data_IF_682967063754
#
_entry.id   IF_682967063754
#
_cell.length_a   1.000
_cell.length_b   1.000
_cell.length_c   1.000
_cell.angle_alpha   90.00
_cell.angle_beta   90.00
_cell.angle_gamma   90.00
#
_symmetry.space_group_name_H-M   'P 1'
#
loop_
_entity.id
_entity.type
_entity.pdbx_description
1 polymer ?
#
# COMPACT_ATOMS: atom_id res chain seq x y z
N UNK A 1 77.86 25.11 30.57
CA UNK A 1 78.09 24.03 31.20
C UNK A 1 77.53 22.86 31.45
N UNK A 2 77.36 21.60 30.71
CA UNK A 2 78.38 20.82 30.15
C UNK A 2 78.74 20.05 31.37
N UNK A 3 78.06 18.73 30.67
CA UNK A 3 78.41 17.28 31.38
C UNK A 3 78.17 16.45 32.99
N UNK A 4 77.41 15.32 32.85
CA UNK A 4 78.07 14.15 32.79
C UNK A 4 77.01 13.02 32.88
N UNK A 5 76.70 12.54 32.15
CA UNK A 5 77.29 10.55 31.70
C UNK A 5 77.55 10.17 33.23
N UNK A 6 76.45 8.65 32.98
CA UNK A 6 76.80 7.20 32.17
C UNK A 6 75.74 6.17 33.19
N UNK A 7 75.76 5.52 32.08
CA UNK A 7 74.89 4.23 31.96
C UNK A 7 74.56 3.22 33.40
N UNK A 8 73.79 2.20 33.01
CA UNK A 8 73.82 0.74 33.67
C UNK A 8 72.69 -0.16 32.35
N UNK A 9 73.31 -0.67 31.57
CA UNK A 9 72.38 -1.27 30.91
C UNK A 9 71.86 -2.68 31.20
N UNK A 10 71.09 -3.01 30.84
CA UNK A 10 70.28 -4.45 31.24
C UNK A 10 69.87 -5.00 29.70
N UNK A 11 70.08 -5.46 28.79
CA UNK A 11 69.26 -6.10 27.49
C UNK A 11 68.36 -7.03 27.95
N UNK A 12 67.25 -7.50 27.47
CA UNK A 12 66.73 -8.55 27.23
C UNK A 12 65.92 -8.18 25.96
N UNK A 13 65.72 -8.71 25.12
CA UNK A 13 64.48 -9.06 23.88
C UNK A 13 63.75 -10.02 24.00
N UNK A 14 62.56 -9.64 23.65
CA UNK A 14 61.46 -10.66 23.62
C UNK A 14 60.51 -9.59 22.07
N UNK A 15 61.05 -10.81 21.14
CA UNK A 15 60.12 -10.32 19.91
C UNK A 15 58.42 -10.97 20.61
N UNK A 16 57.55 -10.32 19.52
CA UNK A 16 56.03 -10.01 20.08
C UNK A 16 55.43 -9.02 18.92
N UNK A 17 55.42 -9.42 17.25
CA UNK A 17 54.35 -8.79 16.91
C UNK A 17 52.79 -9.63 16.89
N UNK A 18 52.65 -8.83 17.64
CA UNK A 18 51.17 -8.83 18.06
C UNK A 18 50.19 -7.53 17.19
N UNK A 19 50.13 -7.99 15.82
CA UNK A 19 49.02 -7.34 14.95
C UNK A 19 47.92 -7.32 15.86
N UNK A 20 47.43 -6.78 15.94
CA UNK A 20 45.95 -6.73 16.01
C UNK A 20 45.03 -6.84 14.95
N UNK A 21 44.84 -7.70 14.69
CA UNK A 21 43.67 -8.38 13.94
C UNK A 21 42.61 -7.83 14.26
N UNK A 22 41.84 -6.78 13.92
CA UNK A 22 40.76 -6.16 14.01
C UNK A 22 39.62 -7.49 13.89
N UNK A 23 39.07 -8.43 14.62
CA UNK A 23 37.65 -8.73 13.90
C UNK A 23 36.69 -8.06 12.96
N UNK A 24 37.05 -8.55 12.01
CA UNK A 24 36.28 -8.09 10.30
C UNK A 24 34.48 -8.22 10.44
N UNK A 25 34.12 -7.42 11.05
CA UNK A 25 32.54 -6.97 10.75
C UNK A 25 32.22 -7.41 9.54
N UNK A 26 31.34 -8.67 9.45
CA UNK A 26 31.01 -9.14 7.96
C UNK A 26 29.75 -7.84 7.85
N UNK A 27 29.61 -7.22 6.35
CA UNK A 27 28.56 -6.59 5.86
C UNK A 27 27.44 -6.80 5.66
N UNK A 28 26.74 -6.19 7.30
CA UNK A 28 25.11 -6.54 7.26
C UNK A 28 24.69 -6.23 6.14
N UNK A 29 24.24 -7.09 5.00
CA UNK A 29 23.38 -7.23 4.30
C UNK A 29 21.81 -6.77 4.61
N UNK A 30 21.85 -5.73 5.33
CA UNK A 30 20.12 -5.27 5.58
C UNK A 30 19.66 -5.19 4.04
N UNK A 31 18.94 -6.47 3.60
CA UNK A 31 18.21 -6.90 2.89
C UNK A 31 17.04 -5.20 2.94
N UNK A 32 17.19 -4.38 2.57
CA UNK A 32 16.10 -2.90 2.50
C UNK A 32 15.24 -3.53 1.93
N UNK A 33 13.89 -4.28 2.63
CA UNK A 33 12.54 -5.01 2.14
C UNK A 33 11.90 -3.54 1.71
N UNK A 34 11.89 -3.08 0.65
CA UNK A 34 11.15 -2.36 -0.10
C UNK A 34 9.72 -2.50 0.55
N UNK A 35 8.91 -1.82 1.63
CA UNK A 35 7.89 -1.68 1.77
C UNK A 35 7.03 -1.41 0.93
N UNK A 36 6.22 -2.77 0.30
CA UNK A 36 5.05 -2.63 -1.25
C UNK A 36 4.08 -1.59 -0.07
N UNK A 37 3.42 -0.36 -0.63
CA UNK A 37 2.47 0.57 -0.61
C UNK A 37 1.20 -0.39 -1.19
N UNK A 38 0.48 -0.69 0.47
CA UNK A 38 -0.76 -1.18 0.44
C UNK A 38 -1.54 -0.93 -0.81
N UNK A 39 -2.06 -1.92 -1.57
CA UNK A 39 -3.37 -1.35 -2.60
C UNK A 39 -4.51 -1.93 -2.36
N UNK A 40 -5.44 -1.25 -2.65
CA UNK A 40 -7.01 -1.20 -3.01
C UNK A 40 -7.04 -2.69 -3.40
N UNK A 41 -7.72 -3.37 -3.07
CA UNK A 41 -8.39 -4.92 -3.86
C UNK A 41 -9.62 -5.18 -4.02
N UNK A 42 -10.12 -5.08 -5.00
CA UNK A 42 -11.59 -5.82 -5.09
C UNK A 42 -11.84 -7.41 -5.65
N UNK A 43 -12.66 -7.63 -4.23
CA UNK A 43 -12.55 -9.25 -4.28
C UNK A 43 -13.56 -9.67 -5.10
N UNK A 44 -14.87 -8.34 -4.70
CA UNK A 44 -16.13 -9.20 -5.74
C UNK A 44 -16.80 -7.81 -6.23
N UNK A 45 -17.06 -7.71 -7.30
CA UNK A 45 -17.13 -8.79 -8.55
C UNK A 45 -15.90 -8.57 -9.28
N UNK A 46 -15.75 -10.20 -9.70
CA UNK A 46 -14.52 -9.78 -10.76
C UNK A 46 -14.50 -8.93 -12.14
N UNK A 47 -13.16 -8.98 -12.37
CA UNK A 47 -13.24 -7.87 -13.72
C UNK A 47 -14.00 -8.68 -15.12
N UNK A 48 -15.18 -7.95 -15.82
CA UNK A 48 -15.70 -8.52 -16.59
C UNK A 48 -16.85 -8.70 -16.25
N UNK A 49 -17.62 -9.46 -14.86
CA UNK A 49 -18.51 -9.78 -14.39
C UNK A 49 -19.67 -9.16 -15.04
N UNK A 50 -20.22 -9.82 -15.15
CA UNK A 50 -22.12 -9.69 -15.97
C UNK A 50 -22.80 -9.74 -14.12
N UNK A 51 -23.42 -8.19 -13.84
CA UNK A 51 -24.04 -8.19 -12.93
C UNK A 51 -25.19 -7.58 -12.52
N UNK A 52 -26.43 -7.94 -12.13
CA UNK A 52 -27.65 -7.25 -11.68
C UNK A 52 -27.93 -6.01 -10.32
N UNK A 53 -28.91 -5.42 -10.27
CA UNK A 53 -29.06 -4.41 -9.72
C UNK A 53 -29.72 -5.41 -8.42
N UNK A 54 -29.14 -4.82 -7.01
CA UNK A 54 -28.41 -4.20 -6.64
C UNK A 54 -26.59 -4.86 -6.68
N UNK A 55 -26.08 -4.28 -6.94
CA UNK A 55 -24.81 -4.52 -7.46
C UNK A 55 -23.57 -4.57 -6.14
N UNK A 56 -23.57 -5.19 -5.23
CA UNK A 56 -22.22 -5.49 -3.94
C UNK A 56 -21.14 -5.32 -4.70
N UNK A 57 -20.12 -4.51 -4.41
CA UNK A 57 -18.96 -4.42 -4.26
C UNK A 57 -18.09 -4.71 -2.69
N UNK A 58 -16.82 -5.61 -2.96
CA UNK A 58 -16.17 -5.95 -1.78
C UNK A 58 -14.84 -6.14 -1.55
N UNK A 59 -14.16 -6.11 -0.96
CA UNK A 59 -12.47 -5.99 -0.74
C UNK A 59 -12.30 -5.34 0.22
N UNK A 60 -11.03 -4.86 0.28
CA UNK A 60 -10.24 -4.33 1.12
C UNK A 60 -8.87 -3.09 0.57
N UNK A 61 -8.95 -2.23 1.38
CA UNK A 61 -8.59 -0.96 1.33
C UNK A 61 -7.74 -0.56 2.83
N UNK A 62 -6.54 0.19 2.06
CA UNK A 62 -5.32 0.96 3.13
C UNK A 62 -6.36 1.92 4.09
N UNK A 63 -5.85 2.04 5.26
CA UNK A 63 -6.58 2.70 6.34
C UNK A 63 -6.66 4.78 5.51
N UNK A 64 -5.76 5.01 5.02
CA UNK A 64 -5.58 5.91 4.21
C UNK A 64 -6.78 6.19 3.17
N UNK A 65 -7.63 5.08 2.71
CA UNK A 65 -8.28 5.53 1.56
C UNK A 65 -9.62 6.40 2.19
N UNK A 66 -9.79 5.68 3.58
CA UNK A 66 -10.88 6.02 4.42
C UNK A 66 -11.07 7.77 4.49
N UNK A 67 -11.87 8.20 4.53
CA UNK A 67 -12.50 9.16 5.40
C UNK A 67 -14.05 9.15 6.26
N UNK A 68 -14.14 9.79 7.50
CA UNK A 68 -15.16 8.89 7.90
C UNK A 68 -15.74 7.44 8.09
N UNK A 69 -14.35 6.52 7.93
CA UNK A 69 -15.17 5.23 7.37
C UNK A 69 -15.95 4.92 6.24
N UNK A 70 -15.33 6.02 4.87
CA UNK A 70 -15.86 5.45 4.22
C UNK A 70 -14.93 6.32 2.66
N UNK A 71 -14.90 5.50 0.99
CA UNK A 71 -14.82 6.37 0.38
C UNK A 71 -15.55 6.33 -0.73
N UNK A 72 -15.52 7.28 -1.93
CA UNK A 72 -16.01 7.36 -3.15
C UNK A 72 -16.71 5.99 -4.06
N UNK A 73 -17.18 5.45 -4.10
CA UNK A 73 -17.39 4.56 -5.02
C UNK A 73 -18.49 4.64 -6.15
N UNK A 74 -18.06 4.78 -7.80
CA UNK A 74 -18.62 5.18 -9.01
C UNK A 74 -19.08 3.84 -10.13
N UNK A 75 -20.34 3.76 -10.01
CA UNK A 75 -20.38 3.13 -11.35
C UNK A 75 -20.28 3.97 -12.68
N UNK A 76 -19.55 3.93 -13.89
CA UNK A 76 -19.38 4.57 -15.10
C UNK A 76 -19.56 4.27 -16.33
N UNK A 77 -20.35 4.62 -17.19
CA UNK A 77 -20.55 4.10 -18.56
C UNK A 77 -19.70 4.14 -19.28
N UNK A 78 -19.87 3.44 -20.73
CA UNK A 78 -18.74 3.26 -21.52
C UNK A 78 -18.18 4.80 -22.12
N UNK A 79 -18.99 5.77 -21.78
CA UNK A 79 -19.01 7.08 -22.54
C UNK A 79 -18.47 8.04 -21.14
N UNK A 80 -18.39 7.72 -20.04
CA UNK A 80 -17.57 8.15 -18.89
C UNK A 80 -19.03 8.65 -18.26
N UNK A 81 -20.37 8.73 -18.44
CA UNK A 81 -21.21 9.29 -17.79
C UNK A 81 -21.19 7.89 -16.23
N UNK A 82 -21.88 9.05 -14.87
CA UNK A 82 -22.01 8.38 -13.89
C UNK A 82 -23.46 8.19 -14.02
N UNK A 83 -23.21 6.15 -14.05
CA UNK A 83 -25.23 5.64 -13.82
C UNK A 83 -24.94 5.31 -12.35
N UNK A 84 -24.36 5.30 -11.69
CA UNK A 84 -24.58 5.01 -9.97
C UNK A 84 -23.32 5.55 -9.24
N UNK A 85 -23.44 5.84 -8.05
CA UNK A 85 -22.75 6.07 -6.88
C UNK A 85 -23.20 5.75 -5.42
N UNK A 86 -22.26 5.17 -4.52
CA UNK A 86 -22.14 4.27 -3.75
C UNK A 86 -21.08 4.36 -2.55
N UNK A 87 -21.20 5.10 -1.65
CA UNK A 87 -20.13 4.99 -0.58
C UNK A 87 -19.51 3.26 -0.30
N UNK A 88 -18.20 3.43 -0.18
CA UNK A 88 -17.38 2.08 0.08
C UNK A 88 -17.37 2.07 1.41
N UNK A 89 -18.01 1.43 2.46
CA UNK A 89 -17.60 1.71 3.92
C UNK A 89 -17.26 0.46 4.49
N UNK A 90 -16.16 1.33 5.49
CA UNK A 90 -15.41 0.46 6.37
C UNK A 90 -16.39 -0.91 6.84
N UNK A 91 -16.30 -2.20 6.98
CA UNK A 91 -17.01 -3.20 7.85
C UNK A 91 -15.99 -3.58 9.11
N UNK A 92 -15.12 -2.85 9.39
CA UNK A 92 -14.56 -2.48 10.67
C UNK A 92 -13.80 -1.44 11.06
N UNK A 93 -13.04 -1.03 12.41
CA UNK A 93 -12.09 -0.18 12.29
C UNK A 93 -11.09 0.28 11.57
N UNK A 94 -11.46 1.50 10.84
CA UNK A 94 -10.34 1.96 9.89
C UNK A 94 -9.10 2.56 9.90
N UNK A 95 -8.82 2.86 11.40
CA UNK A 95 -7.53 4.03 11.73
C UNK A 95 -6.60 2.79 12.04
N UNK A 96 -6.24 1.79 11.31
CA UNK A 96 -5.23 0.73 11.27
C UNK A 96 -4.16 0.49 10.35
N UNK A 97 -3.20 0.23 10.50
CA UNK A 97 -2.47 -0.49 9.62
C UNK A 97 -2.41 -1.57 8.70
N UNK A 98 -3.14 -2.29 8.60
CA UNK A 98 -3.83 -3.46 8.22
C UNK A 98 -4.60 -3.02 7.07
N UNK A 99 -4.96 -3.88 5.78
CA UNK A 99 -5.92 -3.74 5.16
C UNK A 99 -7.20 -3.50 5.56
N UNK A 100 -8.17 -3.05 5.13
CA UNK A 100 -9.83 -2.85 5.73
C UNK A 100 -10.78 -3.29 5.19
N UNK A 101 -11.56 -4.28 5.61
CA UNK A 101 -12.68 -4.77 4.38
C UNK A 101 -14.08 -4.12 4.01
N UNK A 102 -14.08 -3.59 3.08
CA UNK A 102 -15.20 -2.64 2.67
C UNK A 102 -16.26 -3.40 2.11
N UNK A 103 -17.42 -2.57 2.08
CA UNK A 103 -18.54 -2.68 1.34
C UNK A 103 -19.00 -1.86 0.31
N UNK A 104 -19.81 -1.68 -0.52
CA UNK A 104 -20.06 -0.78 -1.27
C UNK A 104 -21.59 -1.18 -2.10
N UNK A 105 -22.78 -0.48 -2.15
CA UNK A 105 -23.85 -1.04 -2.79
C UNK A 105 -24.76 -0.34 -3.87
N UNK A 106 -24.37 -0.71 -5.08
CA UNK A 106 -24.86 0.24 -6.43
C UNK A 106 -26.28 -0.34 -6.86
N UNK A 107 -27.48 0.89 -6.79
CA UNK A 107 -28.20 0.70 -7.20
C UNK A 107 -28.36 1.29 -8.75
N UNK A 108 -28.86 0.36 -9.53
CA UNK A 108 -29.21 1.12 -10.96
C UNK A 108 -30.01 0.65 -11.58
N UNK A 109 -30.40 1.23 -13.08
CA UNK A 109 -31.64 0.20 -13.79
C UNK A 109 -30.74 0.66 -15.21
N UNK A 110 -30.82 -0.85 -16.05
CA UNK A 110 -30.72 -0.49 -17.62
C UNK A 110 -31.66 -1.14 -18.16
N UNK A 111 -31.93 -0.72 -19.48
CA UNK A 111 -32.85 -2.11 -20.40
C UNK A 111 -31.65 -2.34 -21.32
N UNK A 112 -30.77 -2.92 -21.29
CA UNK A 112 -29.89 -3.94 -21.89
C UNK A 112 -28.95 -3.85 -21.27
N UNK A 113 -27.99 -4.63 -21.85
CA UNK A 113 -26.41 -5.55 -21.47
C UNK A 113 -25.71 -3.92 -21.81
N UNK A 114 -25.13 -3.36 -20.66
CA UNK A 114 -23.95 -2.12 -20.57
C UNK A 114 -22.88 -2.14 -19.93
N UNK A 115 -21.78 -2.00 -20.67
CA UNK A 115 -20.58 -2.04 -20.46
C UNK A 115 -20.46 -0.61 -19.35
N UNK A 116 -19.79 -1.11 -18.43
CA UNK A 116 -19.90 -0.03 -17.15
C UNK A 116 -18.30 -0.63 -16.50
N UNK A 117 -17.68 0.58 -15.86
CA UNK A 117 -16.47 0.35 -14.83
C UNK A 117 -16.87 0.64 -13.82
N UNK A 118 -16.41 0.06 -12.55
CA UNK A 118 -16.48 0.32 -11.29
C UNK A 118 -15.41 0.94 -10.76
N UNK A 119 -15.15 2.17 -10.63
CA UNK A 119 -14.65 3.65 -9.99
C UNK A 119 -14.74 3.45 -8.68
N UNK A 120 -13.35 3.04 -7.68
CA UNK A 120 -13.07 3.44 -6.45
C UNK A 120 -12.10 4.30 -6.09
N UNK A 121 -12.37 5.71 -5.64
CA UNK A 121 -11.66 6.90 -5.62
C UNK A 121 -11.47 6.85 -4.13
N UNK A 122 -9.81 7.49 -3.71
CA UNK A 122 -9.91 7.69 -2.48
C UNK A 122 -10.66 9.26 -2.32
N UNK A 123 -10.91 8.98 -0.82
CA UNK A 123 -11.89 10.39 -0.74
C UNK A 123 -11.04 11.41 -0.57
N UNK A 124 -9.82 11.38 0.00
CA UNK A 124 -8.80 12.85 0.88
C UNK A 124 -7.55 12.51 0.50
N UNK A 125 -7.23 12.61 -0.48
CA UNK A 125 -5.41 12.43 -1.07
C UNK A 125 -5.11 13.77 -0.21
N UNK A 126 -3.68 13.92 -0.28
CA UNK A 126 -2.75 14.42 0.23
C UNK A 126 -2.84 15.78 -0.42
N UNK A 127 -2.54 16.80 0.49
CA UNK A 127 -2.81 17.78 -0.51
C UNK A 127 -1.85 18.27 -1.58
N UNK A 128 -2.30 18.65 -2.62
CA UNK A 128 -2.09 18.96 -4.12
C UNK A 128 -1.70 17.22 -4.84
N UNK A 129 -2.11 16.29 -4.20
CA UNK A 129 -2.39 14.99 -4.85
C UNK A 129 -3.62 14.80 -5.75
N UNK A 130 -4.22 13.92 -6.77
CA UNK A 130 -4.66 13.39 -7.53
C UNK A 130 -4.64 12.71 -6.63
N UNK A 131 -6.73 12.05 -6.33
CA UNK A 131 -6.79 10.83 -5.79
C UNK A 131 -6.67 9.73 -6.40
N UNK A 132 -5.83 8.72 -5.75
CA UNK A 132 -5.78 7.75 -6.44
C UNK A 132 -7.59 6.85 -6.65
N UNK A 133 -7.20 5.99 -7.95
CA UNK A 133 -8.72 5.60 -8.44
C UNK A 133 -8.18 4.21 -8.75
N UNK A 134 -9.11 2.92 -8.11
CA UNK A 134 -8.89 1.56 -8.54
C UNK A 134 -10.01 1.46 -9.31
N UNK A 135 -9.81 0.60 -10.70
CA UNK A 135 -11.13 0.63 -11.52
C UNK A 135 -10.89 -1.23 -11.61
N UNK A 136 -11.94 -1.58 -12.16
CA UNK A 136 -12.30 -2.91 -12.64
C UNK A 136 -13.80 -2.96 -13.93
N UNK A 137 -14.01 -3.22 -14.93
CA UNK A 137 -14.80 -3.17 -15.87
C UNK A 137 -15.96 -4.34 -15.61
N UNK A 138 -17.09 -3.91 -15.96
CA UNK A 138 -18.15 -5.10 -15.24
C UNK A 138 -19.26 -4.88 -16.70
N UNK A 139 -20.19 -5.95 -16.93
CA UNK A 139 -21.40 -5.40 -17.57
C UNK A 139 -22.78 -5.80 -16.94
N UNK A 140 -23.41 -4.71 -16.57
CA UNK A 140 -24.70 -4.43 -16.60
C UNK A 140 -25.56 -5.02 -17.25
N UNK A 141 -26.62 -5.55 -16.42
CA UNK A 141 -27.54 -6.50 -17.10
C UNK A 141 -28.80 -6.42 -16.27
N UNK A 142 -30.40 -5.90 -17.40
CA UNK A 142 -31.55 -5.84 -16.62
C UNK A 142 -31.93 -6.54 -15.21
N UNK A 143 -32.38 -5.88 -14.53
CA UNK A 143 -33.33 -7.24 -13.40
C UNK A 143 -34.14 -8.15 -14.61
N UNK A 144 -34.55 -9.28 -13.85
CA UNK A 144 -34.87 -10.16 -14.71
C UNK A 144 -36.27 -10.41 -14.11
#
# INVERSE_FOLDING_TARGET
>A
MLRTKRFIAVAVAVLGLAACSQPQEAPDTETTIAAETPVVVIATPASGARVTSPLVVEGTAPGDWYFEAQFAGQLRGADGAVLAQAPARAQEDWMTEAPVPYRAEFTFAVTQDTPATIVLQEDMPADNAHPREVTIPVVLTPAG
#
